data_IF_106702883701
#
_entry.id   IF_106702883701
#
_cell.length_a   1.000
_cell.length_b   1.000
_cell.length_c   1.000
_cell.angle_alpha   90.00
_cell.angle_beta   90.00
_cell.angle_gamma   90.00
#
_symmetry.space_group_name_H-M   'P 1'
#
loop_
_entity.id
_entity.type
_entity.pdbx_description
1 polymer ?
#
# COMPACT_ATOMS: atom_id res chain seq x y z
N UNK A 1 -17.26 -21.40 1.30
CA UNK A 1 -17.64 -19.45 1.87
C UNK A 1 -16.50 -19.49 2.58
N UNK A 2 -15.33 -19.70 2.80
CA UNK A 2 -14.61 -19.41 3.67
C UNK A 2 -13.27 -18.16 3.49
N UNK A 3 -13.29 -17.97 2.27
CA UNK A 3 -12.26 -17.29 1.59
C UNK A 3 -12.48 -15.00 2.35
N UNK A 4 -13.70 -15.09 2.31
CA UNK A 4 -13.89 -13.86 2.96
C UNK A 4 -13.98 -13.11 4.19
N UNK A 5 -13.48 -14.39 5.00
CA UNK A 5 -13.49 -14.30 6.44
C UNK A 5 -11.98 -14.14 6.53
N UNK A 6 -11.37 -14.20 6.10
CA UNK A 6 -9.66 -13.83 6.14
C UNK A 6 -8.82 -12.82 5.70
N UNK A 7 -9.87 -12.15 4.34
CA UNK A 7 -9.17 -11.09 4.17
C UNK A 7 -9.54 -10.27 5.16
N UNK A 8 -10.89 -10.11 5.60
CA UNK A 8 -12.02 -9.28 6.77
C UNK A 8 -11.12 -10.35 8.10
N UNK A 9 -9.78 -10.22 8.22
CA UNK A 9 -8.87 -9.89 9.62
C UNK A 9 -7.78 -9.47 9.41
N UNK A 10 -7.34 -9.47 8.30
CA UNK A 10 -6.10 -8.97 7.55
C UNK A 10 -6.14 -7.27 8.06
N UNK A 11 -6.79 -6.62 8.54
CA UNK A 11 -6.78 -4.98 8.46
C UNK A 11 -6.18 -4.67 10.08
N UNK A 12 -6.98 -5.19 10.58
CA UNK A 12 -6.52 -4.88 12.11
C UNK A 12 -5.18 -4.37 12.51
N UNK A 13 -4.20 -5.50 12.30
CA UNK A 13 -2.82 -5.51 12.42
C UNK A 13 -1.79 -4.52 11.32
N UNK A 14 -2.10 -3.79 10.00
CA UNK A 14 -1.50 -2.72 9.90
C UNK A 14 -1.48 -1.19 10.79
N UNK A 15 -2.69 -1.62 11.27
CA UNK A 15 -2.80 -0.11 12.38
C UNK A 15 -2.38 -0.12 13.47
N UNK A 16 -2.10 -1.38 14.15
CA UNK A 16 -1.81 -1.45 15.73
C UNK A 16 -0.20 -1.77 15.96
N UNK A 17 0.70 -1.95 15.26
CA UNK A 17 2.18 -2.42 15.47
C UNK A 17 3.06 -1.93 15.23
N UNK A 18 2.79 -0.31 13.88
CA UNK A 18 4.07 0.26 13.46
C UNK A 18 4.60 1.45 14.77
N UNK A 19 3.92 1.83 15.83
CA UNK A 19 4.31 2.39 16.87
C UNK A 19 5.37 2.18 17.69
N UNK A 20 5.94 1.79 18.23
CA UNK A 20 6.74 0.66 18.52
C UNK A 20 8.36 -0.05 18.27
N UNK A 21 8.01 -0.63 16.75
CA UNK A 21 9.42 -1.60 16.10
C UNK A 21 10.01 -0.28 15.61
N UNK A 22 9.85 0.81 15.09
CA UNK A 22 10.51 1.66 14.05
C UNK A 22 11.28 2.74 15.04
N UNK A 23 10.71 2.99 16.25
CA UNK A 23 11.20 4.49 16.87
C UNK A 23 12.40 3.85 18.51
N UNK A 24 13.01 2.73 18.33
CA UNK A 24 13.89 3.09 19.09
C UNK A 24 14.96 4.21 18.30
N UNK A 25 14.55 5.50 18.04
CA UNK A 25 15.98 6.42 17.90
C UNK A 25 15.34 7.49 18.79
N UNK A 26 16.44 7.33 20.06
CA UNK A 26 16.39 8.27 21.03
C UNK A 26 16.18 9.61 20.40
N UNK A 27 14.33 10.27 21.30
CA UNK A 27 14.14 11.96 21.07
C UNK A 27 15.27 12.15 22.32
N UNK A 28 16.43 12.69 21.88
CA UNK A 28 16.99 13.32 22.77
C UNK A 28 16.34 14.60 22.63
N UNK A 29 15.63 15.23 23.87
CA UNK A 29 14.87 16.57 24.42
C UNK A 29 15.51 17.10 24.86
N UNK A 30 15.33 18.55 23.81
CA UNK A 30 16.04 19.75 24.00
C UNK A 30 14.56 20.77 24.43
N UNK A 31 14.18 20.68 25.52
CA UNK A 31 13.44 22.00 25.33
C UNK A 31 13.72 23.26 25.60
N UNK A 32 13.15 24.23 24.58
CA UNK A 32 13.53 25.42 24.47
C UNK A 32 12.41 26.17 24.66
N UNK A 33 11.83 27.22 25.56
CA UNK A 33 10.51 27.67 25.67
C UNK A 33 10.65 29.26 24.66
N UNK A 34 8.99 29.15 24.44
CA UNK A 34 8.55 30.70 24.18
C UNK A 34 9.20 31.83 23.66
N UNK A 35 8.71 32.09 22.39
CA UNK A 35 7.95 33.70 22.62
C UNK A 35 6.68 33.85 21.14
N UNK A 36 5.37 34.43 21.79
CA UNK A 36 4.21 35.02 20.94
C UNK A 36 4.78 36.34 20.45
N UNK A 37 4.32 36.71 19.26
CA UNK A 37 4.05 37.60 18.64
C UNK A 37 2.61 38.11 18.00
N UNK A 38 1.48 38.75 18.06
CA UNK A 38 0.06 38.49 17.19
C UNK A 38 0.50 39.64 16.32
N UNK A 39 -0.15 39.12 14.82
CA UNK A 39 -1.23 40.25 14.23
C UNK A 39 -0.18 41.34 13.14
N UNK A 40 -0.90 41.70 11.79
CA UNK A 40 -2.19 41.79 11.86
C UNK A 40 -2.71 40.86 10.18
N UNK A 41 -4.00 40.85 10.09
CA UNK A 41 -4.98 41.28 9.22
C UNK A 41 -4.85 41.94 8.40
N UNK A 42 -4.81 41.39 6.63
CA UNK A 42 -4.87 42.43 5.36
C UNK A 42 -6.06 41.73 4.73
N UNK A 43 -6.95 41.80 5.06
CA UNK A 43 -8.00 41.59 3.57
C UNK A 43 -8.18 41.77 2.25
N UNK A 44 -9.05 40.34 1.77
CA UNK A 44 -9.76 40.17 0.45
C UNK A 44 -9.40 40.92 -0.66
N UNK A 45 -9.01 39.99 -2.03
CA UNK A 45 -9.35 41.07 -3.63
C UNK A 45 -9.75 39.79 -4.32
N UNK A 46 -10.51 39.87 -4.57
CA UNK A 46 -11.62 38.82 -5.48
C UNK A 46 -11.43 39.60 -6.91
N UNK A 47 -11.10 39.08 -7.88
CA UNK A 47 -11.59 38.50 -8.79
C UNK A 47 -12.09 39.39 -10.25
N UNK A 48 -11.13 39.68 -11.10
CA UNK A 48 -11.70 39.15 -12.80
C UNK A 48 -10.54 39.10 -13.75
N UNK A 49 -10.86 37.87 -14.51
CA UNK A 49 -10.45 38.15 -16.02
C UNK A 49 -10.29 36.41 -16.40
N UNK A 50 -11.62 36.05 -17.21
CA UNK A 50 -11.39 35.09 -17.96
C UNK A 50 -10.88 34.74 -18.87
N UNK A 51 -9.62 33.64 -19.45
CA UNK A 51 -9.91 33.29 -20.90
C UNK A 51 -9.54 31.82 -20.10
N UNK A 52 -10.40 31.22 -21.00
CA UNK A 52 -10.46 29.57 -21.13
C UNK A 52 -9.17 29.56 -22.07
N UNK A 53 -8.72 28.80 -21.67
CA UNK A 53 -7.22 27.70 -22.88
C UNK A 53 -7.47 26.13 -22.11
N UNK A 54 -8.21 25.58 -22.94
CA UNK A 54 -8.28 24.05 -23.08
C UNK A 54 -6.59 24.16 -23.58
N UNK A 55 -6.00 23.10 -22.19
CA UNK A 55 -4.45 23.04 -23.10
C UNK A 55 -5.23 20.99 -23.13
N UNK A 56 -5.65 20.62 -24.06
CA UNK A 56 -5.69 18.96 -24.34
C UNK A 56 -3.66 18.82 -24.86
N UNK A 57 -3.20 17.67 -24.34
CA UNK A 57 -2.72 16.90 -24.55
C UNK A 57 -0.63 17.28 -24.18
N UNK A 58 -0.59 16.52 -23.23
CA UNK A 58 1.15 16.24 -23.08
C UNK A 58 0.74 14.57 -22.78
N UNK A 59 -0.01 14.05 -23.59
CA UNK A 59 0.60 12.64 -23.24
C UNK A 59 1.89 11.45 -23.45
N UNK A 60 2.59 12.03 -22.16
CA UNK A 60 3.27 10.68 -21.61
C UNK A 60 2.41 9.36 -21.24
N UNK A 61 2.30 8.93 -22.37
CA UNK A 61 1.75 7.35 -22.14
C UNK A 61 3.11 7.27 -21.47
N UNK A 62 3.30 7.13 -20.23
CA UNK A 62 3.54 6.02 -19.08
C UNK A 62 3.23 5.18 -19.13
N UNK A 63 3.42 3.69 -19.80
CA UNK A 63 2.51 2.30 -19.56
C UNK A 63 3.64 1.44 -20.12
N UNK A 64 3.94 0.14 -19.13
CA UNK A 64 3.94 0.12 -17.57
C UNK A 64 5.00 0.26 -16.91
N UNK A 65 5.31 0.86 -15.42
CA UNK A 65 6.12 1.11 -14.65
C UNK A 65 6.48 -0.38 -13.79
N UNK A 66 7.24 -1.72 -14.28
CA UNK A 66 7.07 -2.91 -13.56
C UNK A 66 7.53 -2.29 -11.88
N UNK A 67 6.50 -3.35 -10.50
CA UNK A 67 6.62 -3.07 -9.66
C UNK A 67 8.14 -4.13 -9.29
N UNK A 68 8.68 -3.61 -8.35
CA UNK A 68 9.81 -4.82 -7.72
C UNK A 68 9.63 -4.62 -6.55
N UNK A 69 9.21 -5.74 -5.79
CA UNK A 69 8.86 -6.11 -4.42
C UNK A 69 10.05 -6.79 -3.48
N UNK A 70 10.34 -6.23 -2.58
CA UNK A 70 11.28 -7.17 -1.54
C UNK A 70 10.77 -7.07 -0.58
N UNK A 71 11.01 -8.42 -0.26
CA UNK A 71 10.38 -8.96 1.39
C UNK A 71 9.89 -10.15 0.91
N UNK A 72 9.12 -11.10 2.03
CA UNK A 72 8.60 -12.06 2.50
C UNK A 72 7.11 -12.48 1.41
N UNK A 73 7.48 -14.29 0.61
CA UNK A 73 6.98 -14.73 -0.15
C UNK A 73 6.88 -16.29 0.13
N UNK A 74 5.53 -16.15 0.75
CA UNK A 74 4.76 -17.38 0.90
C UNK A 74 3.87 -18.25 0.11
N UNK A 75 3.77 -19.52 -0.05
CA UNK A 75 2.03 -19.81 -0.66
C UNK A 75 1.33 -20.86 0.90
N UNK A 76 0.19 -19.73 0.48
CA UNK A 76 -0.37 -19.47 1.99
C UNK A 76 -1.69 -20.33 1.88
N UNK A 77 -2.48 -20.61 2.36
CA UNK A 77 -4.30 -20.80 3.02
C UNK A 77 -4.23 -19.16 2.78
N UNK A 78 -5.18 -18.55 1.91
CA UNK A 78 -5.90 -17.02 2.15
C UNK A 78 -6.28 -16.62 3.60
N UNK A 79 -6.81 -17.82 4.01
CA UNK A 79 -7.54 -17.92 5.18
C UNK A 79 -6.24 -18.13 6.47
N UNK A 80 -4.98 -17.72 6.43
CA UNK A 80 -4.30 -17.79 7.59
C UNK A 80 -3.14 -16.83 6.91
N UNK A 81 -3.36 -15.21 5.78
CA UNK A 81 -2.74 -14.04 5.43
C UNK A 81 -2.53 -13.25 6.62
N UNK A 82 -2.89 -13.13 7.93
CA UNK A 82 -2.27 -13.25 8.86
C UNK A 82 -1.38 -13.10 9.75
N UNK A 83 -1.12 -14.47 9.67
CA UNK A 83 0.33 -15.47 9.60
C UNK A 83 1.38 -14.58 9.04
N UNK A 84 1.11 -14.80 7.73
CA UNK A 84 1.75 -13.58 7.07
C UNK A 84 2.56 -12.76 7.27
N UNK A 85 1.05 -11.67 7.66
CA UNK A 85 1.80 -10.38 7.63
C UNK A 85 2.76 -10.01 8.99
N UNK A 86 2.15 -10.67 10.36
CA UNK A 86 2.87 -11.14 11.50
C UNK A 86 4.12 -11.07 11.13
N UNK A 87 4.43 -12.58 9.93
CA UNK A 87 6.16 -12.69 9.60
C UNK A 87 6.60 -11.45 9.19
N UNK A 88 5.93 -10.83 8.27
CA UNK A 88 6.71 -9.60 8.06
C UNK A 88 7.24 -8.64 8.52
N UNK A 89 5.88 -8.11 9.56
CA UNK A 89 5.93 -7.09 10.55
C UNK A 89 7.13 -7.69 11.90
N UNK A 90 7.28 -9.00 11.86
CA UNK A 90 8.22 -9.43 12.77
C UNK A 90 9.84 -9.57 11.78
N UNK A 91 10.08 -8.98 10.36
CA UNK A 91 11.01 -9.47 10.20
C UNK A 91 12.02 -8.12 9.81
N UNK A 92 12.75 -7.61 11.42
CA UNK A 92 13.33 -6.62 11.81
C UNK A 92 14.80 -6.37 10.63
N UNK A 93 15.46 -7.47 9.99
CA UNK A 93 16.47 -7.76 9.02
C UNK A 93 15.89 -6.91 7.87
N UNK A 94 14.74 -7.48 7.94
CA UNK A 94 13.98 -6.47 6.15
C UNK A 94 14.40 -4.92 6.18
N UNK A 95 13.29 -4.77 7.66
CA UNK A 95 12.69 -3.37 7.91
C UNK A 95 14.18 -1.92 8.01
N UNK A 96 15.08 -3.05 8.97
CA UNK A 96 16.83 -2.34 8.85
C UNK A 96 17.50 -1.59 7.82
N UNK A 97 16.93 -2.49 6.54
CA UNK A 97 17.26 -2.34 5.07
C UNK A 97 16.43 -0.87 4.78
N UNK A 98 15.71 -0.58 5.14
CA UNK A 98 15.00 0.51 4.50
C UNK A 98 15.39 1.97 4.94
N UNK A 99 15.89 2.77 3.83
CA UNK A 99 16.29 3.87 3.63
C UNK A 99 16.00 4.57 4.52
N UNK A 100 14.45 4.86 4.69
CA UNK A 100 13.65 6.30 5.44
C UNK A 100 12.21 5.36 5.99
N UNK A 101 11.36 5.68 6.58
CA UNK A 101 9.94 5.28 7.28
C UNK A 101 9.33 4.64 5.79
N UNK A 102 8.53 4.06 5.47
CA UNK A 102 7.96 3.44 4.36
C UNK A 102 6.57 4.33 4.05
N UNK A 103 6.48 4.78 2.79
CA UNK A 103 5.30 5.32 2.40
C UNK A 103 4.28 4.46 1.67
N UNK A 104 4.72 3.41 1.14
CA UNK A 104 3.79 2.45 0.73
C UNK A 104 4.27 0.91 1.13
N UNK A 105 3.16 -0.38 1.17
CA UNK A 105 3.60 -1.62 1.24
C UNK A 105 3.01 -2.70 0.18
N UNK A 106 3.46 -3.06 -0.27
CA UNK A 106 2.53 -4.08 -1.38
C UNK A 106 2.07 -5.21 -1.04
N UNK A 107 1.46 -5.89 -1.22
CA UNK A 107 0.81 -7.08 -1.44
C UNK A 107 0.33 -7.49 -2.43
N UNK A 108 1.23 -8.78 -3.10
CA UNK A 108 1.03 -9.35 -4.77
C UNK A 108 0.49 -10.94 -4.28
N UNK A 109 -1.02 -11.13 -4.89
CA UNK A 109 -1.53 -12.48 -5.22
C UNK A 109 -1.39 -13.11 -6.27
N UNK A 110 -0.62 -14.01 -6.65
CA UNK A 110 0.04 -14.89 -7.43
C UNK A 110 -0.69 -16.49 -7.53
N UNK A 111 -0.92 -16.95 -8.66
CA UNK A 111 -0.90 -18.07 -8.56
C UNK A 111 -1.99 -18.66 -7.67
N UNK A 112 -2.57 -17.93 -7.75
CA UNK A 112 -4.56 -17.87 -6.55
C UNK A 112 -5.27 -19.43 -7.52
N UNK A 113 -4.93 -20.19 -6.72
CA UNK A 113 -6.20 -21.82 -6.39
C UNK A 113 -7.42 -21.31 -7.50
N UNK A 114 -7.79 -22.29 -7.99
CA UNK A 114 -8.99 -22.04 -9.07
C UNK A 114 -10.43 -21.83 -7.51
N UNK A 115 -10.10 -22.35 -6.60
CA UNK A 115 -11.50 -22.56 -5.51
C UNK A 115 -10.95 -20.99 -4.45
N UNK A 116 -9.60 -20.49 -5.41
CA UNK A 116 -9.32 -18.87 -4.21
C UNK A 116 -9.10 -19.23 -2.76
N UNK A 117 -8.99 -20.51 -2.77
CA UNK A 117 -8.13 -20.70 -1.09
C UNK A 117 -7.14 -20.50 -0.61
N UNK A 118 -6.11 -20.45 -1.33
CA UNK A 118 -4.56 -20.85 -1.71
C UNK A 118 -4.00 -19.81 -2.71
N UNK A 119 -2.68 -18.84 -2.49
CA UNK A 119 -2.46 -17.98 -3.25
C UNK A 119 -0.73 -18.17 -2.94
N UNK A 120 0.23 -17.82 -3.96
CA UNK A 120 1.67 -16.71 -3.77
C UNK A 120 1.58 -15.95 -3.07
N UNK A 121 1.75 -15.54 -2.10
CA UNK A 121 1.45 -14.18 -1.51
C UNK A 121 3.08 -13.93 -0.85
N UNK A 122 3.56 -12.38 -1.35
CA UNK A 122 4.51 -11.64 -1.33
C UNK A 122 4.20 -10.41 -0.51
N UNK A 123 4.38 -10.01 0.65
CA UNK A 123 4.37 -9.23 1.49
C UNK A 123 5.49 -8.01 1.18
N UNK A 124 5.59 -6.79 1.02
CA UNK A 124 7.06 -6.07 0.85
C UNK A 124 7.04 -4.92 0.75
N UNK A 125 7.82 -3.91 0.20
CA UNK A 125 8.21 -2.56 -0.51
C UNK A 125 8.76 -2.60 -1.32
N UNK A 126 8.40 -1.60 -2.18
CA UNK A 126 9.79 -1.44 -3.65
C UNK A 126 11.18 -1.44 -3.20
N UNK A 127 12.03 -1.87 -4.02
CA UNK A 127 13.43 -2.21 -3.88
C UNK A 127 13.81 -0.38 -3.75
N UNK A 128 13.36 0.35 -4.65
CA UNK A 128 13.86 2.06 -4.11
C UNK A 128 13.77 1.95 -3.03
N UNK A 129 13.03 1.77 -2.26
CA UNK A 129 13.13 2.55 -0.72
C UNK A 129 13.99 1.43 0.15
N UNK A 130 14.79 0.52 -0.49
CA UNK A 130 16.07 -0.15 0.05
C UNK A 130 17.34 -0.01 -0.18
N UNK A 131 18.32 0.34 0.63
CA UNK A 131 19.78 0.19 0.81
C UNK A 131 20.27 -0.90 0.17
N UNK A 132 19.87 -2.33 0.79
CA UNK A 132 20.32 -3.35 0.15
C UNK A 132 18.38 -4.48 0.29
N UNK A 133 19.05 -5.07 -0.99
CA UNK A 133 18.18 -6.09 -0.91
C UNK A 133 18.46 -7.57 -1.66
N UNK A 134 18.79 -8.76 -0.85
CA UNK A 134 18.76 -9.84 -1.72
C UNK A 134 18.09 -10.56 -2.70
N UNK A 135 16.70 -10.64 -2.51
CA UNK A 135 15.63 -11.19 -3.32
C UNK A 135 14.65 -10.50 -4.21
N UNK A 136 14.41 -9.93 -4.82
CA UNK A 136 13.43 -9.02 -6.04
C UNK A 136 12.41 -10.04 -6.58
N UNK A 137 10.78 -9.74 -6.61
CA UNK A 137 9.60 -10.04 -7.36
C UNK A 137 9.32 -8.81 -8.02
N UNK A 138 9.45 -9.13 -9.60
CA UNK A 138 9.02 -7.98 -10.38
C UNK A 138 7.33 -8.64 -10.96
N UNK A 139 6.68 -7.76 -11.13
CA UNK A 139 5.61 -7.53 -11.79
C UNK A 139 4.94 -6.43 -12.60
N UNK A 140 4.62 -6.77 -13.69
CA UNK A 140 4.31 -6.16 -15.05
C UNK A 140 3.30 -5.76 -14.72
N UNK A 141 2.54 -4.57 -14.14
CA UNK A 141 1.10 -3.62 -14.48
C UNK A 141 0.50 -3.02 -15.02
N UNK A 142 1.17 -2.95 -16.72
CA UNK A 142 0.56 -2.46 -17.75
C UNK A 142 -0.44 -3.27 -18.38
N UNK A 143 -1.26 -4.08 -18.03
CA UNK A 143 -2.64 -4.78 -18.43
C UNK A 143 -3.71 -4.46 -16.87
N UNK A 144 -3.42 -3.67 -16.16
CA UNK A 144 -4.00 -3.52 -15.10
C UNK A 144 -5.48 -3.25 -15.01
N UNK A 145 -5.90 -3.48 -14.23
CA UNK A 145 -7.36 -2.84 -14.26
C UNK A 145 -7.80 -2.42 -12.75
N UNK A 146 -8.14 -1.30 -12.68
CA UNK A 146 -8.90 -0.48 -10.83
C UNK A 146 -9.61 -1.72 -10.68
N UNK A 147 -9.46 -2.92 -9.63
CA UNK A 147 -10.53 -2.72 -8.49
C UNK A 147 -11.22 -2.13 -7.72
N UNK A 148 -10.23 -1.00 -6.83
CA UNK A 148 -10.49 -0.19 -5.39
C UNK A 148 -10.01 0.99 -6.08
N UNK A 149 -10.33 2.14 -6.28
CA UNK A 149 -9.16 3.17 -6.37
C UNK A 149 -8.82 3.60 -4.85
N UNK A 150 -7.74 4.41 -4.84
CA UNK A 150 -7.07 4.42 -3.53
C UNK A 150 -8.15 5.53 -2.75
N UNK A 151 -8.57 5.36 -1.78
CA UNK A 151 -9.46 5.34 -0.35
C UNK A 151 -9.35 4.66 0.94
N UNK A 152 -9.62 5.07 1.80
CA UNK A 152 -9.86 4.66 3.09
C UNK A 152 -10.93 3.65 3.10
N UNK A 153 -10.59 2.05 3.07
CA UNK A 153 -11.62 1.49 3.15
C UNK A 153 -12.05 0.86 4.33
N UNK A 154 -13.28 0.14 4.63
CA UNK A 154 -13.29 -0.81 5.49
C UNK A 154 -13.62 -2.17 5.34
N UNK A 155 -13.33 -3.24 6.51
CA UNK A 155 -13.19 -4.71 5.99
C UNK A 155 -14.56 -4.98 5.34
N UNK A 156 -15.93 -5.17 5.21
CA UNK A 156 -16.57 -5.24 4.36
C UNK A 156 -16.47 -4.51 2.67
N UNK A 157 -16.20 -3.84 2.79
CA UNK A 157 -15.93 -3.09 1.25
C UNK A 157 -14.42 -3.58 0.48
N UNK A 158 -13.87 -3.86 1.37
CA UNK A 158 -12.31 -5.08 0.62
C UNK A 158 -13.09 -6.27 0.47
N UNK A 159 -13.77 -7.01 1.31
CA UNK A 159 -14.42 -8.18 0.83
C UNK A 159 -15.69 -8.21 -0.62
N UNK A 160 -16.07 -7.03 -0.23
CA UNK A 160 -17.01 -7.44 -1.36
C UNK A 160 -16.21 -6.88 -2.69
N UNK A 161 -15.52 -6.03 -2.55
CA UNK A 161 -13.95 -5.66 -4.25
C UNK A 161 -13.74 -7.34 -4.09
N UNK A 162 -13.24 -7.55 -3.78
CA UNK A 162 -13.06 -9.40 -3.90
C UNK A 162 -13.67 -10.44 -4.15
N UNK A 163 -15.14 -10.20 -4.01
CA UNK A 163 -15.81 -10.76 -4.27
C UNK A 163 -16.31 -10.18 -5.79
N UNK A 164 -16.12 -8.78 -6.66
CA UNK A 164 -16.68 -8.72 -7.48
C UNK A 164 -15.52 -9.33 -8.83
N UNK A 165 -14.46 -10.20 -8.19
CA UNK A 165 -13.38 -10.29 -9.00
C UNK A 165 -13.90 -11.65 -9.76
N UNK A 166 -13.78 -11.75 -11.04
CA UNK A 166 -14.70 -12.83 -11.65
C UNK A 166 -13.28 -13.95 -11.57
N UNK A 167 -13.75 -15.03 -11.32
CA UNK A 167 -12.77 -15.77 -10.57
C UNK A 167 -12.23 -16.81 -11.75
N UNK A 168 -13.11 -16.72 -12.90
CA UNK A 168 -12.63 -17.53 -13.98
C UNK A 168 -11.81 -16.81 -15.41
N UNK A 169 -11.38 -15.80 -14.59
CA UNK A 169 -10.95 -14.52 -15.34
C UNK A 169 -9.77 -13.85 -14.98
N UNK A 170 -9.15 -14.00 -13.67
CA UNK A 170 -8.45 -13.06 -12.84
C UNK A 170 -7.07 -14.96 -12.98
N UNK A 171 -6.14 -14.40 -14.25
CA UNK A 171 -5.65 -15.45 -14.18
C UNK A 171 -4.06 -14.77 -13.98
N UNK A 172 -3.74 -13.63 -13.50
CA UNK A 172 -2.23 -13.44 -13.53
C UNK A 172 -1.78 -12.87 -12.08
N UNK A 173 -2.68 -11.81 -11.40
CA UNK A 173 -2.25 -11.21 -10.06
C UNK A 173 -3.66 -10.46 -9.59
N UNK A 174 -3.77 -10.33 -8.01
CA UNK A 174 -4.27 -8.99 -7.50
C UNK A 174 -3.08 -8.48 -6.84
N UNK A 175 -3.00 -7.06 -6.45
CA UNK A 175 -1.69 -6.59 -6.14
C UNK A 175 -2.81 -5.07 -5.35
N UNK A 176 -2.59 -5.13 -4.25
CA UNK A 176 -2.95 -4.32 -2.62
C UNK A 176 -1.81 -3.38 -2.79
N UNK A 177 -1.85 -1.95 -2.84
CA UNK A 177 -1.12 -1.01 -2.49
C UNK A 177 -1.50 -0.57 -1.30
N UNK A 178 -1.15 -0.38 0.05
CA UNK A 178 -1.59 0.27 1.15
C UNK A 178 -0.22 1.71 1.32
N UNK A 179 -0.93 2.81 1.34
CA UNK A 179 -0.12 3.76 1.78
C UNK A 179 -0.46 4.36 2.86
N UNK A 180 1.12 4.02 3.74
CA UNK A 180 1.30 4.31 4.76
C UNK A 180 1.57 6.20 5.45
N UNK A 181 1.61 6.34 6.47
CA UNK A 181 1.62 7.85 7.19
C UNK A 181 2.85 7.48 7.73
N UNK A 182 3.58 8.51 8.62
CA UNK A 182 4.94 8.72 9.15
C UNK A 182 4.56 7.64 10.40
N UNK A 183 3.96 7.16 10.90
CA UNK A 183 3.37 6.20 12.17
C UNK A 183 3.24 5.17 11.81
N UNK A 184 3.45 4.63 10.19
CA UNK A 184 3.25 3.83 9.51
C UNK A 184 1.98 3.19 9.53
N UNK A 185 0.59 4.11 9.78
CA UNK A 185 -0.61 3.45 9.89
C UNK A 185 -1.06 3.56 7.96
N UNK A 186 -1.76 2.49 7.56
CA UNK A 186 -2.84 3.04 6.81
C UNK A 186 -3.76 3.80 6.29
N UNK A 187 -3.31 5.00 5.39
CA UNK A 187 -4.14 5.98 4.97
C UNK A 187 -5.13 5.49 4.04
N UNK A 188 -4.38 4.63 2.95
CA UNK A 188 -5.11 4.50 1.60
C UNK A 188 -4.99 2.93 1.68
N UNK A 189 -5.79 2.46 0.78
CA UNK A 189 -5.40 1.29 0.10
C UNK A 189 -6.06 1.29 -1.33
N UNK A 190 -4.93 1.08 -2.38
CA UNK A 190 -5.55 0.43 -3.96
C UNK A 190 -5.50 -0.50 -4.16
N UNK A 191 -6.52 -1.28 -4.61
CA UNK A 191 -6.27 -2.93 -5.23
C UNK A 191 -6.67 -2.77 -6.58
N UNK A 192 -5.52 -3.40 -7.59
CA UNK A 192 -5.64 -3.70 -8.98
C UNK A 192 -5.37 -5.18 -9.07
N UNK A 193 -5.95 -5.72 -10.23
CA UNK A 193 -6.37 -6.76 -11.00
C UNK A 193 -6.10 -6.89 -12.09
N UNK A 194 -5.44 -8.16 -12.90
CA UNK A 194 -5.03 -8.69 -14.05
C UNK A 194 -6.15 -9.43 -14.72
N UNK A 195 -6.70 -9.01 -15.55
CA UNK A 195 -8.00 -10.17 -15.77
C UNK A 195 -6.74 -10.61 -17.40
N UNK A 196 -7.38 -11.92 -17.92
CA UNK A 196 -6.68 -12.06 -19.30
C UNK A 196 -8.11 -11.84 -20.28
#
# INVERSE_FOLDING_TARGET
MSLFNSILTSFFIVAIFWGIALFQGQIAHAIQPQKISQGPRSEVKEINGVKEQTVFISTKAVKPESIHITGIRQHVELADIQMLWQKFNNNTELHKQLKHPPNKVYVLYQKISQSYQQAEVTIGYDITEMRQFDKHYSIDISQKSVLLPSNKYDETQLSEAWKKIDSQKVKTYVLEVHTLNQSGETTSTQVFVSYQ
#
